data_IF_377537881332
#
_entry.id   IF_377537881332
#
_cell.length_a   1.000
_cell.length_b   1.000
_cell.length_c   1.000
_cell.angle_alpha   90.00
_cell.angle_beta   90.00
_cell.angle_gamma   90.00
#
_symmetry.space_group_name_H-M   'P 1'
#
loop_
_entity.id
_entity.type
_entity.pdbx_description
1 polymer ?
#
# COMPACT_ATOMS: atom_id res chain seq x y z
N UNK A 1 -2.49 23.53 2.88
CA UNK A 1 -1.78 22.51 3.61
C UNK A 1 -1.93 21.25 2.66
N UNK A 2 -0.83 20.48 2.51
CA UNK A 2 -0.93 19.26 1.83
C UNK A 2 -0.89 18.48 3.49
N UNK A 3 -1.73 17.97 3.65
CA UNK A 3 -2.07 17.09 4.38
C UNK A 3 -0.83 15.63 4.66
N UNK A 4 -0.44 15.27 5.73
CA UNK A 4 0.52 14.26 5.60
C UNK A 4 -0.27 13.33 6.05
N UNK A 5 0.54 12.65 4.34
CA UNK A 5 -0.66 11.39 4.40
C UNK A 5 0.20 10.09 5.15
N UNK A 6 -1.20 9.99 6.30
CA UNK A 6 -0.11 9.21 7.18
C UNK A 6 -0.36 7.63 6.80
N UNK A 7 0.94 7.08 6.80
CA UNK A 7 1.10 5.96 5.81
C UNK A 7 0.95 4.77 7.26
N UNK A 8 -0.63 3.99 7.44
CA UNK A 8 -0.75 2.99 7.95
C UNK A 8 0.29 1.77 7.98
N UNK A 9 -0.33 0.87 8.71
CA UNK A 9 1.11 -0.83 8.51
C UNK A 9 0.50 -1.29 7.46
N UNK A 10 1.22 -1.80 6.41
CA UNK A 10 0.99 -2.39 5.95
C UNK A 10 1.72 -4.01 6.53
N UNK A 11 0.83 -4.82 6.39
CA UNK A 11 1.61 -6.32 6.55
C UNK A 11 0.82 -7.61 6.50
N UNK A 12 1.48 -7.91 5.69
CA UNK A 12 0.38 -9.59 4.48
C UNK A 12 2.37 -10.36 4.81
N UNK A 13 2.25 -11.74 5.65
CA UNK A 13 2.70 -12.82 4.63
C UNK A 13 1.96 -14.43 4.76
N UNK A 14 3.48 -14.91 4.39
CA UNK A 14 2.43 -16.05 3.66
C UNK A 14 3.63 -17.41 3.89
N UNK A 15 3.50 -17.99 5.00
CA UNK A 15 4.01 -19.41 5.36
C UNK A 15 3.46 -20.82 5.03
N UNK A 16 3.66 -21.46 5.23
CA UNK A 16 3.42 -23.04 5.54
C UNK A 16 3.88 -23.74 6.65
N UNK A 17 2.52 -24.30 6.66
CA UNK A 17 2.81 -25.43 8.20
C UNK A 17 2.97 -26.71 7.61
N UNK A 18 3.96 -27.21 7.71
CA UNK A 18 5.51 -28.91 7.60
C UNK A 18 5.07 -29.23 8.68
N UNK A 19 4.83 -30.48 8.25
CA UNK A 19 5.25 -31.82 9.26
C UNK A 19 6.91 -32.04 9.45
N UNK A 20 7.83 -31.48 8.49
CA UNK A 20 9.18 -31.67 8.22
C UNK A 20 9.59 -30.97 9.68
N UNK A 21 8.66 -29.91 9.71
CA UNK A 21 9.29 -28.81 10.63
C UNK A 21 8.90 -29.44 11.82
N UNK A 22 8.58 -30.06 12.50
CA UNK A 22 7.77 -31.07 13.97
C UNK A 22 6.23 -30.11 13.74
N UNK A 23 5.76 -29.28 13.19
CA UNK A 23 4.52 -28.77 12.94
C UNK A 23 3.30 -29.37 12.95
N UNK A 24 2.35 -29.09 13.78
CA UNK A 24 1.31 -29.68 13.65
C UNK A 24 -0.14 -29.20 13.36
N UNK A 25 -1.05 -29.21 11.65
CA UNK A 25 -1.99 -28.91 11.54
C UNK A 25 -3.09 -28.36 12.71
N UNK A 26 -2.94 -29.17 13.58
CA UNK A 26 -4.15 -29.05 14.29
C UNK A 26 -3.66 -28.35 15.63
N UNK A 27 -2.91 -28.19 16.39
CA UNK A 27 -1.99 -27.39 16.98
C UNK A 27 -1.96 -26.28 16.76
N UNK A 28 -1.50 -25.30 15.69
CA UNK A 28 -1.72 -24.37 15.30
C UNK A 28 -2.93 -24.01 15.08
N UNK A 29 -4.14 -24.75 14.51
CA UNK A 29 -5.43 -24.37 14.45
C UNK A 29 -6.18 -24.07 15.77
N UNK A 30 -5.93 -25.07 16.82
CA UNK A 30 -6.15 -24.82 18.31
C UNK A 30 -5.16 -23.72 19.07
N UNK A 31 -4.13 -23.16 18.45
CA UNK A 31 -3.41 -22.27 19.09
C UNK A 31 -4.12 -20.69 18.41
N UNK A 32 -4.37 -20.53 17.43
CA UNK A 32 -4.84 -19.61 16.73
C UNK A 32 -6.41 -19.44 16.96
N UNK A 33 -7.04 -20.13 16.92
CA UNK A 33 -8.81 -20.35 17.80
C UNK A 33 -8.56 -20.21 19.08
N UNK A 34 -7.53 -20.14 20.02
CA UNK A 34 -7.55 -20.41 21.42
C UNK A 34 -8.66 -21.11 22.26
N UNK A 35 -8.27 -23.02 21.60
CA UNK A 35 -9.33 -23.83 21.86
C UNK A 35 -8.63 -25.10 21.80
N UNK A 36 -9.60 -25.87 22.30
CA UNK A 36 -8.83 -27.24 22.95
C UNK A 36 -9.08 -28.08 21.95
N UNK A 37 -8.41 -29.00 20.72
CA UNK A 37 -8.38 -29.51 19.52
C UNK A 37 -7.18 -31.00 20.02
N UNK A 38 -7.94 -31.92 19.41
CA UNK A 38 -7.85 -33.80 19.34
C UNK A 38 -6.80 -33.95 18.28
N UNK A 39 -5.79 -34.11 18.06
CA UNK A 39 -5.08 -34.48 17.05
C UNK A 39 -4.84 -36.44 16.66
N UNK A 40 -5.62 -36.70 16.07
CA UNK A 40 -5.50 -38.55 15.68
C UNK A 40 -4.36 -39.09 15.30
N UNK A 41 -3.56 -38.21 14.59
CA UNK A 41 -2.27 -38.26 14.11
C UNK A 41 -0.99 -38.38 15.03
N UNK A 42 -1.03 -37.49 16.34
CA UNK A 42 -0.40 -37.79 17.20
C UNK A 42 -0.85 -38.38 18.29
N UNK A 43 -2.02 -38.24 18.55
CA UNK A 43 -2.71 -39.11 19.58
C UNK A 43 -3.02 -37.97 21.00
N UNK A 44 -2.56 -36.57 20.71
CA UNK A 44 -3.19 -35.65 22.02
C UNK A 44 -3.45 -34.79 21.94
N UNK A 45 -4.42 -33.92 22.81
CA UNK A 45 -4.81 -32.70 22.93
C UNK A 45 -3.30 -31.34 22.59
N UNK A 46 -4.40 -30.57 22.09
CA UNK A 46 -3.56 -29.17 22.05
C UNK A 46 -4.78 -28.12 22.53
N UNK A 47 -4.15 -27.58 23.79
CA UNK A 47 -5.24 -26.74 24.71
C UNK A 47 -4.92 -25.64 24.73
N UNK A 48 -5.49 -24.48 24.17
CA UNK A 48 -5.19 -22.97 24.30
C UNK A 48 -5.95 -22.49 24.89
N UNK A 49 -6.98 -22.76 25.33
CA UNK A 49 -8.42 -21.94 25.73
C UNK A 49 -8.22 -21.14 27.22
N UNK A 50 -6.63 -21.14 27.70
CA UNK A 50 -6.63 -20.10 28.12
C UNK A 50 -5.82 -18.81 27.32
N UNK A 51 -5.66 -19.00 26.44
CA UNK A 51 -5.64 -17.74 25.31
C UNK A 51 -6.42 -16.30 25.48
N UNK A 52 -5.94 -15.36 25.66
CA UNK A 52 -6.76 -13.74 25.55
C UNK A 52 -6.72 -13.22 24.20
N UNK A 53 -7.60 -12.68 24.16
CA UNK A 53 -7.57 -11.86 23.03
C UNK A 53 -7.71 -12.44 21.30
N UNK A 54 -8.21 -13.44 21.60
CA UNK A 54 -9.02 -13.61 20.36
C UNK A 54 -10.71 -13.45 20.32
N UNK A 55 -10.76 -12.36 19.28
CA UNK A 55 -12.01 -11.80 19.27
C UNK A 55 -12.98 -12.30 18.56
N UNK A 56 -12.30 -12.63 16.85
CA UNK A 56 -13.25 -13.39 16.45
C UNK A 56 -12.99 -14.82 15.71
N UNK A 57 -13.57 -15.40 15.03
CA UNK A 57 -12.74 -16.58 14.56
C UNK A 57 -13.99 -17.53 14.09
N UNK A 58 -13.53 -18.20 12.94
CA UNK A 58 -14.68 -19.41 11.70
C UNK A 58 -13.83 -19.92 11.04
N UNK A 59 -14.43 -21.09 10.57
CA UNK A 59 -14.19 -21.38 9.02
C UNK A 59 -14.97 -21.58 8.27
N UNK A 60 -14.42 -21.26 6.98
CA UNK A 60 -15.69 -20.41 5.78
C UNK A 60 -14.71 -21.58 4.84
N UNK A 61 -16.65 -21.90 4.21
CA UNK A 61 -16.31 -22.93 3.51
C UNK A 61 -16.78 -22.62 1.58
N UNK A 62 -16.08 -23.42 0.66
CA UNK A 62 -16.70 -22.84 -0.84
C UNK A 62 -17.95 -23.61 -0.70
N UNK A 63 -19.07 -23.24 -1.75
CA UNK A 63 -20.03 -23.73 -1.74
C UNK A 63 -20.47 -25.63 -2.06
N UNK A 64 -19.06 -26.02 -2.57
CA UNK A 64 -19.04 -27.44 -2.97
C UNK A 64 -18.33 -28.27 -2.09
N UNK A 65 -18.02 -27.95 -0.84
CA UNK A 65 -17.49 -28.27 0.18
C UNK A 65 -18.43 -28.91 0.96
N UNK A 66 -18.74 -29.84 2.12
CA UNK A 66 -19.15 -30.55 3.02
C UNK A 66 -19.55 -29.75 3.81
N UNK A 67 -20.70 -29.36 4.15
CA UNK A 67 -20.51 -28.53 5.71
C UNK A 67 -20.03 -29.21 7.19
N UNK A 68 -19.52 -31.01 7.08
CA UNK A 68 -19.18 -30.96 8.38
C UNK A 68 -17.66 -30.60 8.30
N UNK A 69 -16.51 -30.05 7.33
CA UNK A 69 -15.64 -29.06 7.73
C UNK A 69 -15.65 -27.64 8.14
N UNK A 70 -16.65 -27.19 8.77
CA UNK A 70 -16.90 -26.57 9.00
C UNK A 70 -16.39 -26.61 10.65
N UNK A 71 -16.83 -27.68 11.21
CA UNK A 71 -15.85 -28.18 12.04
C UNK A 71 -14.33 -28.19 12.52
N UNK A 72 -13.80 -27.51 12.96
CA UNK A 72 -12.07 -26.83 13.10
C UNK A 72 -11.16 -28.28 13.33
N UNK A 73 -11.88 -29.27 14.37
CA UNK A 73 -11.06 -30.46 14.29
C UNK A 73 -11.08 -31.29 13.44
N UNK A 74 -12.53 -31.55 12.87
CA UNK A 74 -12.51 -32.69 11.96
C UNK A 74 -11.52 -31.88 10.62
N UNK A 75 -12.12 -30.85 10.13
CA UNK A 75 -11.66 -30.45 9.14
C UNK A 75 -9.63 -30.77 9.16
N UNK A 76 -8.93 -29.87 10.28
CA UNK A 76 -7.61 -30.27 10.20
C UNK A 76 -6.99 -32.02 10.41
N UNK A 77 -7.91 -33.23 11.32
CA UNK A 77 -7.48 -34.39 10.91
C UNK A 77 -7.69 -34.80 9.82
N UNK A 78 -8.81 -34.70 8.91
CA UNK A 78 -8.90 -34.76 7.78
C UNK A 78 -7.66 -34.91 6.93
N UNK A 79 -7.04 -33.28 7.00
CA UNK A 79 -6.08 -32.52 5.95
C UNK A 79 -5.16 -33.75 7.02
N UNK A 80 -4.50 -34.14 7.58
CA UNK A 80 -3.54 -34.48 8.26
C UNK A 80 -3.47 -36.29 8.09
N UNK A 81 -4.81 -36.66 7.86
CA UNK A 81 -4.43 -38.29 7.22
C UNK A 81 -4.63 -38.19 5.68
N UNK A 82 -5.06 -36.99 5.01
CA UNK A 82 -4.86 -37.00 3.64
C UNK A 82 -3.29 -36.70 3.53
N UNK A 83 -2.66 -36.20 3.96
CA UNK A 83 -1.49 -35.95 4.07
C UNK A 83 -0.04 -37.16 5.02
N UNK A 84 -0.08 -38.04 3.60
CA UNK A 84 0.46 -39.20 4.37
C UNK A 84 2.09 -39.40 4.88
N UNK A 85 2.92 -38.47 3.78
CA UNK A 85 4.24 -38.10 3.69
C UNK A 85 4.65 -37.18 4.80
N UNK A 86 5.91 -38.13 5.33
CA UNK A 86 6.33 -37.18 6.51
C UNK A 86 7.29 -36.38 6.62
N UNK A 87 7.40 -35.94 4.79
CA UNK A 87 7.61 -33.54 5.09
C UNK A 87 6.86 -33.40 4.03
N UNK A 88 5.60 -33.68 4.73
CA UNK A 88 4.13 -33.37 3.90
C UNK A 88 4.16 -31.55 4.40
N UNK A 89 3.60 -30.71 3.67
CA UNK A 89 2.72 -29.43 3.51
C UNK A 89 1.55 -29.66 3.61
N UNK A 90 1.28 -29.10 5.09
CA UNK A 90 -0.37 -29.69 5.47
C UNK A 90 -0.91 -28.36 5.06
N UNK A 91 -0.67 -27.03 5.52
CA UNK A 91 -1.33 -25.92 4.89
C UNK A 91 -0.74 -24.65 4.67
N UNK A 92 -1.34 -23.65 4.16
CA UNK A 92 -1.00 -22.28 4.08
C UNK A 92 -0.95 -21.40 5.00
N UNK A 93 -0.45 -20.73 5.56
CA UNK A 93 -0.53 -20.03 6.76
C UNK A 93 -0.54 -18.36 6.36
N UNK A 94 -1.26 -17.41 6.34
CA UNK A 94 -1.57 -15.83 6.10
C UNK A 94 -1.39 -15.38 7.52
N UNK A 95 -0.70 -14.52 7.45
CA UNK A 95 -1.10 -13.56 8.52
C UNK A 95 -1.14 -12.00 8.38
N UNK A 96 -2.08 -11.61 8.43
CA UNK A 96 -1.88 -9.67 7.91
C UNK A 96 -2.71 -8.81 9.33
N UNK A 97 -2.12 -7.54 9.00
CA UNK A 97 -2.58 -6.53 9.88
C UNK A 97 -3.70 -5.61 9.71
N UNK A 98 -4.62 -5.48 10.67
CA UNK A 98 -5.67 -4.80 10.50
C UNK A 98 -5.45 -3.35 11.20
N UNK A 99 -6.22 -2.64 10.48
CA UNK A 99 -6.22 -0.95 10.97
C UNK A 99 -6.58 -0.67 11.90
N UNK A 100 -5.82 0.49 12.30
CA UNK A 100 -6.16 0.86 14.19
C UNK A 100 -6.90 2.07 13.59
N UNK A 101 -7.35 2.72 12.52
CA UNK A 101 -8.09 3.89 12.31
C UNK A 101 -9.41 3.01 11.79
N UNK A 102 -10.02 1.96 11.56
CA UNK A 102 -11.37 1.05 11.98
C UNK A 102 -11.53 0.66 13.09
N UNK A 103 -12.62 0.74 13.30
CA UNK A 103 -13.30 0.26 14.36
C UNK A 103 -13.38 -1.39 14.54
N UNK A 104 -13.31 -2.64 16.04
CA UNK A 104 -13.00 -3.93 15.42
C UNK A 104 -14.47 -4.35 14.22
N UNK A 105 -15.21 -4.25 14.87
CA UNK A 105 -16.30 -4.52 13.85
C UNK A 105 -16.33 -3.81 12.46
N UNK A 106 -16.08 -3.30 12.04
CA UNK A 106 -15.35 -3.02 10.74
C UNK A 106 -14.08 -3.69 10.32
N UNK A 107 -13.14 -3.88 10.85
CA UNK A 107 -12.22 -4.48 10.71
C UNK A 107 -11.91 -6.24 10.20
N UNK A 108 -13.08 -6.68 11.52
CA UNK A 108 -13.65 -7.86 11.28
C UNK A 108 -14.65 -8.12 9.85
N UNK A 109 -15.44 -6.86 9.20
CA UNK A 109 -16.15 -7.40 8.25
C UNK A 109 -15.10 -7.01 7.09
N UNK A 110 -14.41 -6.13 7.46
CA UNK A 110 -13.04 -6.27 5.93
C UNK A 110 -12.05 -7.94 6.05
N UNK A 111 -11.96 -8.19 7.03
CA UNK A 111 -11.41 -9.33 7.56
C UNK A 111 -12.43 -10.83 5.99
N UNK A 112 -13.33 -10.44 7.11
CA UNK A 112 -14.14 -11.69 6.29
C UNK A 112 -14.47 -11.77 4.76
N UNK A 113 -14.76 -9.95 4.65
CA UNK A 113 -15.08 -9.67 3.13
C UNK A 113 -13.44 -10.21 2.06
N UNK A 114 -12.33 -10.10 2.36
CA UNK A 114 -10.99 -9.97 2.08
C UNK A 114 -11.07 -12.01 2.08
N UNK A 115 -10.90 -12.16 3.05
CA UNK A 115 -11.32 -13.79 2.78
C UNK A 115 -12.17 -14.39 2.06
N UNK A 116 -13.30 -14.40 2.58
CA UNK A 116 -14.25 -14.58 1.18
C UNK A 116 -14.17 -14.27 -0.48
N UNK A 117 -13.91 -13.20 -0.38
CA UNK A 117 -13.08 -13.35 -2.12
C UNK A 117 -12.08 -13.37 -2.29
N UNK A 118 -11.26 -13.75 -2.01
CA UNK A 118 -9.93 -13.98 -2.36
C UNK A 118 -9.33 -15.15 -1.65
N UNK A 119 -9.90 -16.25 -1.33
CA UNK A 119 -9.63 -17.80 -0.49
C UNK A 119 -10.78 -18.47 -1.10
N UNK A 120 -11.87 -18.17 -0.71
CA UNK A 120 -13.08 -18.56 -0.57
C UNK A 120 -13.71 -19.34 -1.85
N UNK A 121 -13.67 -18.25 -2.63
CA UNK A 121 -14.24 -18.03 -4.00
C UNK A 121 -13.45 -18.31 -5.30
N UNK A 122 -11.99 -18.53 -4.63
CA UNK A 122 -11.35 -19.40 -5.38
C UNK A 122 -11.09 -20.88 -4.62
N UNK A 123 -11.92 -21.32 -4.17
CA UNK A 123 -11.96 -22.95 -3.97
C UNK A 123 -11.30 -22.86 -2.18
N UNK A 124 -11.03 -22.12 -2.06
CA UNK A 124 -9.63 -22.31 -0.46
C UNK A 124 -10.91 -22.78 0.80
N UNK A 125 -10.57 -23.63 1.30
CA UNK A 125 -11.12 -23.86 2.94
C UNK A 125 -10.33 -23.26 3.79
N UNK A 126 -11.02 -21.86 4.64
CA UNK A 126 -10.00 -20.71 5.12
C UNK A 126 -10.53 -20.68 6.57
N UNK A 127 -9.94 -21.43 7.54
CA UNK A 127 -9.80 -21.12 8.79
C UNK A 127 -9.44 -19.78 9.60
N UNK A 128 -9.82 -19.05 9.87
CA UNK A 128 -9.57 -17.87 10.14
C UNK A 128 -9.69 -17.81 12.04
N UNK A 129 -8.79 -16.65 12.38
CA UNK A 129 -9.21 -16.46 13.58
C UNK A 129 -8.61 -14.80 13.73
N UNK A 130 -9.38 -13.54 14.09
CA UNK A 130 -8.61 -12.76 14.45
C UNK A 130 -8.43 -12.12 15.75
N UNK A 131 -7.57 -11.67 16.18
CA UNK A 131 -7.13 -11.44 17.31
C UNK A 131 -6.44 -9.69 17.39
N UNK A 132 -6.87 -9.57 18.79
CA UNK A 132 -6.13 -8.31 19.42
C UNK A 132 -5.86 -8.02 20.81
N UNK A 133 -4.62 -8.59 21.22
CA UNK A 133 -3.27 -9.01 21.95
C UNK A 133 -3.49 -7.22 22.88
N UNK A 134 -3.27 -7.58 24.10
CA UNK A 134 -3.25 -6.20 24.92
C UNK A 134 -1.94 -5.93 24.86
N UNK A 135 -1.63 -4.61 24.45
CA UNK A 135 -0.56 -3.85 23.70
C UNK A 135 0.49 -4.07 25.14
N UNK A 136 1.63 -4.64 24.86
CA UNK A 136 2.90 -4.84 25.56
C UNK A 136 3.18 -3.94 25.45
N UNK A 137 3.81 -2.83 26.96
CA UNK A 137 4.64 -2.15 27.04
C UNK A 137 4.15 -0.46 26.41
N UNK A 138 3.04 -0.28 26.71
CA UNK A 138 2.21 1.06 26.25
C UNK A 138 2.23 1.50 24.97
N UNK A 139 2.58 0.51 23.89
CA UNK A 139 2.63 0.58 22.87
C UNK A 139 0.70 0.20 22.05
N UNK A 140 0.98 1.35 20.52
CA UNK A 140 -0.33 0.53 19.48
C UNK A 140 -0.94 -0.70 19.98
N UNK A 141 -2.25 -0.51 19.54
CA UNK A 141 -2.92 -2.08 19.20
C UNK A 141 -2.15 -2.20 18.20
N UNK A 142 -2.38 -4.08 18.37
CA UNK A 142 -2.02 -4.31 17.13
C UNK A 142 -2.92 -5.80 16.62
N UNK A 143 -3.91 -5.05 16.06
CA UNK A 143 -4.72 -6.04 15.31
C UNK A 143 -4.50 -6.72 14.71
N UNK A 144 -4.59 -8.06 14.29
CA UNK A 144 -4.54 -8.96 13.20
C UNK A 144 -5.19 -9.83 12.81
N UNK A 145 -5.08 -10.66 11.70
CA UNK A 145 -5.96 -11.75 11.48
C UNK A 145 -5.01 -13.53 10.96
N UNK A 146 -4.72 -14.23 11.22
CA UNK A 146 -4.30 -15.73 11.07
C UNK A 146 -5.20 -16.08 10.27
N UNK A 147 -4.90 -17.09 9.27
CA UNK A 147 -5.73 -17.50 8.37
C UNK A 147 -4.83 -18.91 7.67
N UNK A 148 -5.39 -20.15 8.04
CA UNK A 148 -5.11 -21.26 7.42
C UNK A 148 -5.51 -22.01 6.63
N UNK A 149 -5.11 -22.30 5.39
CA UNK A 149 -5.88 -23.07 3.99
C UNK A 149 -5.62 -24.60 3.47
N UNK A 150 -6.06 -25.83 3.78
CA UNK A 150 -5.33 -26.86 3.00
C UNK A 150 -4.65 -25.95 2.33
N UNK A 151 -3.39 -27.22 1.62
CA UNK A 151 -2.76 -27.02 0.49
C UNK A 151 -3.58 -27.71 -0.75
N UNK A 152 -4.18 -29.10 -0.31
CA UNK A 152 -5.07 -29.48 -0.96
C UNK A 152 -6.25 -28.99 -1.72
N UNK A 153 -6.72 -28.90 -2.70
CA UNK A 153 -8.00 -28.43 -2.98
C UNK A 153 -8.86 -29.02 -2.78
N UNK A 154 -10.12 -29.23 -2.65
CA UNK A 154 -11.29 -30.12 -2.10
C UNK A 154 -12.37 -30.15 -3.86
N UNK A 155 -12.89 -31.34 -4.29
CA UNK A 155 -13.67 -31.79 -5.03
C UNK A 155 -14.94 -31.64 -4.91
N UNK A 156 -15.89 -31.00 -5.47
CA UNK A 156 -17.19 -31.70 -5.23
C UNK A 156 -17.57 -33.18 -4.56
N UNK A 157 -18.20 -33.33 -3.78
CA UNK A 157 -18.56 -33.87 -3.02
C UNK A 157 -17.60 -34.94 -1.64
N UNK A 158 -16.97 -33.97 -1.48
CA UNK A 158 -15.96 -33.64 0.10
C UNK A 158 -14.24 -34.67 -0.40
N UNK A 159 -14.31 -34.86 -1.73
CA UNK A 159 -12.78 -35.70 -1.89
C UNK A 159 -11.82 -34.56 -2.00
N UNK A 160 -10.76 -34.72 -1.59
CA UNK A 160 -9.03 -34.19 -1.41
C UNK A 160 -8.62 -34.89 -3.02
N UNK A 161 -8.77 -33.36 -3.84
CA UNK A 161 -7.77 -33.31 -4.69
C UNK A 161 -6.45 -32.98 -4.57
N UNK A 162 -5.35 -33.57 -5.83
CA UNK A 162 -4.12 -33.68 -5.64
C UNK A 162 -3.54 -32.60 -6.07
N UNK A 163 -2.46 -32.34 -4.93
CA UNK A 163 -1.92 -31.11 -5.10
C UNK A 163 -1.24 -30.75 -6.63
N UNK A 164 -0.73 -31.88 -7.47
CA UNK A 164 -0.09 -31.60 -8.36
C UNK A 164 -0.44 -32.84 -9.54
N UNK A 165 0.02 -32.44 -10.67
CA UNK A 165 -0.87 -32.95 -12.00
C UNK A 165 0.15 -33.31 -12.72
N UNK A 166 0.11 -34.66 -12.92
CA UNK A 166 1.10 -34.98 -14.18
C UNK A 166 1.21 -34.42 -16.06
N UNK A 167 2.03 -33.80 -16.53
CA UNK A 167 2.05 -33.46 -17.71
C UNK A 167 2.99 -33.94 -18.56
N UNK A 168 2.45 -34.65 -19.30
CA UNK A 168 3.08 -35.94 -20.30
C UNK A 168 4.24 -35.06 -21.20
N UNK A 169 5.24 -35.06 -21.39
CA UNK A 169 6.07 -34.45 -22.39
C UNK A 169 6.02 -34.85 -24.01
N UNK A 170 5.48 -34.38 -24.84
CA UNK A 170 5.15 -35.48 -26.33
C UNK A 170 6.43 -35.13 -26.95
N UNK A 171 6.45 -36.25 -27.94
CA UNK A 171 7.16 -36.03 -29.25
C UNK A 171 6.79 -35.07 -30.27
N UNK A 172 7.45 -35.08 -31.21
CA UNK A 172 6.78 -34.08 -32.39
C UNK A 172 5.48 -34.94 -33.05
N UNK A 173 5.40 -36.56 -32.95
CA UNK A 173 4.81 -36.69 -33.21
C UNK A 173 3.48 -37.03 -32.45
N UNK A 174 3.44 -35.98 -31.28
CA UNK A 174 2.08 -36.67 -30.16
C UNK A 174 2.19 -37.39 -29.32
N UNK A 175 2.97 -38.53 -29.31
CA UNK A 175 3.25 -39.49 -28.78
C UNK A 175 3.96 -39.13 -27.37
N UNK A 176 4.04 -39.83 -26.16
CA UNK A 176 4.28 -39.42 -25.09
C UNK A 176 6.10 -39.92 -24.96
N UNK A 177 7.01 -39.03 -24.75
CA UNK A 177 8.48 -38.65 -24.37
C UNK A 177 8.53 -40.00 -23.47
N UNK A 178 9.51 -40.47 -23.88
CA UNK A 178 10.10 -41.63 -23.10
C UNK A 178 11.05 -41.84 -22.44
N UNK A 179 12.02 -42.15 -21.78
CA UNK A 179 13.29 -42.32 -21.24
C UNK A 179 14.02 -43.26 -21.70
N UNK A 180 15.46 -43.52 -21.09
CA UNK A 180 15.90 -44.88 -21.87
C UNK A 180 15.66 -45.97 -21.17
N UNK A 181 15.10 -46.05 -20.55
CA UNK A 181 14.05 -47.46 -19.55
C UNK A 181 13.05 -47.34 -19.71
N UNK A 182 12.38 -46.63 -21.22
CA UNK A 182 11.03 -46.94 -21.07
C UNK A 182 10.27 -46.11 -20.28
N UNK A 183 10.47 -45.59 -19.73
CA UNK A 183 9.35 -44.37 -18.59
C UNK A 183 8.68 -43.56 -19.07
N UNK A 184 7.79 -43.34 -19.13
CA UNK A 184 7.10 -41.78 -19.44
C UNK A 184 7.85 -40.65 -19.12
N UNK A 185 7.80 -39.72 -19.76
CA UNK A 185 8.53 -38.05 -19.06
C UNK A 185 7.67 -37.09 -18.79
N UNK A 186 7.36 -36.75 -17.79
CA UNK A 186 6.69 -35.65 -17.89
C UNK A 186 6.86 -34.61 -16.79
N UNK A 187 5.99 -33.66 -16.59
CA UNK A 187 6.37 -32.42 -15.66
C UNK A 187 5.52 -32.40 -14.43
N UNK A 188 5.81 -32.31 -13.06
CA UNK A 188 4.96 -32.21 -12.13
C UNK A 188 4.11 -30.97 -11.97
N UNK A 189 3.28 -30.32 -12.48
CA UNK A 189 2.82 -29.32 -12.25
C UNK A 189 1.53 -28.97 -10.94
N UNK A 190 1.57 -27.87 -10.75
CA UNK A 190 0.29 -27.53 -9.38
C UNK A 190 -1.01 -27.84 -9.97
N UNK A 191 -1.84 -28.25 -9.16
CA UNK A 191 -3.31 -27.91 -9.65
C UNK A 191 -3.71 -26.92 -9.34
N UNK A 192 -3.68 -26.12 -8.57
CA UNK A 192 -3.84 -24.51 -8.05
C UNK A 192 -2.97 -23.43 -8.83
N UNK A 193 -3.12 -22.76 -8.21
CA UNK A 193 -1.93 -20.97 -8.55
C UNK A 193 -1.96 -21.04 -6.97
N UNK A 194 -2.37 -21.31 -6.04
CA UNK A 194 -2.34 -21.05 -4.61
C UNK A 194 -0.82 -20.39 -3.99
N UNK A 195 -0.22 -21.36 -4.49
CA UNK A 195 1.49 -21.05 -4.17
C UNK A 195 2.31 -20.66 -5.27
N UNK A 196 1.63 -20.04 -6.34
CA UNK A 196 2.59 -19.18 -6.62
C UNK A 196 2.97 -17.92 -6.15
N UNK A 197 3.77 -17.14 -7.18
CA UNK A 197 4.83 -15.95 -6.98
C UNK A 197 3.22 -14.64 -7.38
N UNK A 198 2.69 -14.68 -8.07
CA UNK A 198 2.05 -14.03 -8.94
C UNK A 198 0.45 -13.93 -8.47
N UNK A 199 0.26 -14.97 -7.71
CA UNK A 199 -0.95 -15.42 -6.70
C UNK A 199 -0.86 -14.29 -5.47
N UNK A 200 0.13 -14.55 -4.91
CA UNK A 200 0.68 -14.03 -3.74
C UNK A 200 0.80 -12.50 -3.49
N UNK A 201 0.78 -11.94 -4.79
CA UNK A 201 1.19 -10.72 -5.14
C UNK A 201 -0.31 -10.10 -5.29
N UNK A 202 -1.27 -10.72 -6.26
CA UNK A 202 -2.86 -10.42 -6.39
C UNK A 202 -3.51 -10.67 -4.87
N UNK A 203 -3.08 -11.50 -4.16
CA UNK A 203 -3.43 -11.43 -2.85
C UNK A 203 -3.07 -10.01 -2.07
N UNK A 204 -1.45 -9.90 -2.02
CA UNK A 204 -0.98 -8.68 -0.74
C UNK A 204 -1.80 -7.28 -1.40
N UNK A 205 -1.86 -7.40 -2.95
CA UNK A 205 -2.40 -5.90 -3.64
C UNK A 205 -4.12 -5.84 -2.86
N UNK A 206 -5.06 -6.80 -3.26
CA UNK A 206 -6.62 -7.01 -2.81
C UNK A 206 -6.41 -6.67 -1.57
N UNK A 207 -5.72 -7.20 -0.68
CA UNK A 207 -5.56 -6.43 0.95
C UNK A 207 -5.54 -5.20 0.83
N UNK A 208 -4.01 -4.49 0.21
CA UNK A 208 -4.68 -3.34 0.27
C UNK A 208 -5.42 -1.94 -0.35
N UNK A 209 -5.95 -2.80 -1.25
CA UNK A 209 -7.05 -2.07 -2.10
C UNK A 209 -8.35 -2.45 -1.41
N UNK A 210 -8.58 -3.14 -0.31
CA UNK A 210 -10.23 -3.40 0.11
C UNK A 210 -9.99 -2.48 1.36
N UNK A 211 -8.41 -2.29 2.09
CA UNK A 211 -8.16 -1.37 3.05
C UNK A 211 -8.24 0.27 2.75
N UNK A 212 -7.72 0.34 1.33
CA UNK A 212 -7.68 2.06 0.59
C UNK A 212 -9.17 2.28 0.51
N UNK A 213 -9.76 1.59 -0.04
CA UNK A 213 -11.11 1.69 -0.43
C UNK A 213 -12.41 2.29 0.87
N UNK A 214 -11.89 1.16 2.36
CA UNK A 214 -12.62 1.95 3.44
C UNK A 214 -11.85 2.86 3.82
N UNK A 215 -10.62 3.37 3.94
CA UNK A 215 -10.39 4.95 4.41
C UNK A 215 -10.57 5.81 3.37
N UNK A 216 -10.88 5.44 1.75
CA UNK A 216 -11.71 6.24 1.42
C UNK A 216 -12.66 6.89 1.17
N UNK A 217 -13.81 5.49 1.45
CA UNK A 217 -15.23 5.90 2.58
C UNK A 217 -15.43 6.85 3.85
N UNK A 218 -14.24 6.43 4.53
CA UNK A 218 -14.57 7.28 5.55
C UNK A 218 -13.85 8.73 5.52
N UNK A 219 -13.00 9.12 4.83
CA UNK A 219 -12.68 10.56 4.36
C UNK A 219 -11.25 10.18 5.05
N UNK A 220 -10.64 8.99 5.52
CA UNK A 220 -9.56 9.17 5.90
C UNK A 220 -8.32 9.04 4.73
N UNK A 221 -6.98 10.28 5.32
CA UNK A 221 -6.04 10.73 4.13
C UNK A 221 -5.00 9.47 4.37
N UNK A 222 -5.46 8.09 5.66
CA UNK A 222 -4.42 7.11 5.50
C UNK A 222 -4.64 6.02 4.34
N UNK A 223 -3.05 5.32 4.16
CA UNK A 223 -3.11 4.38 3.07
C UNK A 223 -2.08 3.68 3.13
N UNK A 224 -2.32 2.43 2.85
CA UNK A 224 -1.66 1.18 2.56
C UNK A 224 -0.97 0.89 1.25
N UNK A 225 0.44 0.28 1.22
CA UNK A 225 1.11 0.13 0.09
C UNK A 225 1.50 -1.05 0.27
N UNK A 226 1.12 -2.27 -1.03
CA UNK A 226 1.79 -3.68 -0.70
C UNK A 226 3.26 -3.95 -1.04
N UNK A 227 3.28 -2.63 -2.45
CA UNK A 227 4.91 -2.69 -2.48
C UNK A 227 6.20 -2.40 -1.89
N UNK A 228 7.11 -2.94 -1.86
CA UNK A 228 8.63 -3.36 -1.24
C UNK A 228 8.72 -1.40 -1.40
N UNK A 229 9.63 -0.69 -0.30
CA UNK A 229 9.87 0.45 -0.13
C UNK A 229 10.95 1.21 -1.45
N UNK A 230 11.48 0.02 -2.05
CA UNK A 230 12.10 0.15 -3.43
C UNK A 230 11.03 0.86 -4.31
N UNK A 231 10.83 -0.17 -4.68
CA UNK A 231 9.10 0.22 -5.35
C UNK A 231 8.65 1.16 -5.43
N UNK A 232 8.02 1.18 -4.19
CA UNK A 232 7.62 2.89 -3.82
C UNK A 232 8.96 4.15 -3.88
N UNK A 233 9.60 3.77 -4.16
CA UNK A 233 10.57 4.69 -4.36
C UNK A 233 11.14 5.30 -2.78
N UNK A 234 10.76 4.84 -2.23
CA UNK A 234 11.09 4.96 -0.71
C UNK A 234 12.52 5.17 -0.32
N UNK A 235 13.73 5.60 0.25
CA UNK A 235 14.70 5.83 -0.09
C UNK A 235 14.83 4.86 1.79
N UNK A 236 14.15 3.98 2.38
CA UNK A 236 14.60 3.41 3.52
C UNK A 236 15.08 1.74 3.27
N UNK A 237 15.23 1.54 4.21
CA UNK A 237 15.77 -0.19 4.48
C UNK A 237 14.77 -0.87 5.50
N UNK A 238 14.28 -1.52 4.60
CA UNK A 238 13.37 -2.46 5.82
C UNK A 238 13.62 -2.99 6.88
N UNK A 239 13.22 -3.03 8.06
CA UNK A 239 13.55 -3.74 9.37
C UNK A 239 13.34 -5.23 9.18
N UNK A 240 14.01 -5.91 9.70
CA UNK A 240 13.99 -7.78 9.77
C UNK A 240 13.03 -7.95 10.94
N UNK A 241 12.15 -9.07 10.61
CA UNK A 241 10.87 -9.59 11.38
C UNK A 241 12.26 -10.59 12.81
N UNK A 242 12.04 -10.03 14.03
CA UNK A 242 12.95 -10.51 15.14
C UNK A 242 12.42 -11.64 15.70
N UNK A 243 11.04 -11.96 15.79
CA UNK A 243 10.37 -13.05 16.39
C UNK A 243 10.55 -13.05 17.64
N UNK A 244 9.47 -13.54 18.63
CA UNK A 244 8.78 -13.98 19.63
C UNK A 244 10.00 -13.74 20.95
N UNK A 245 10.80 -14.61 20.39
CA UNK A 245 12.12 -15.24 21.75
C UNK A 245 13.26 -14.41 21.72
N UNK A 246 13.21 -13.65 19.88
CA UNK A 246 14.25 -12.67 19.96
C UNK A 246 13.97 -11.06 21.07
N UNK A 247 12.58 -10.88 20.78
CA UNK A 247 11.93 -9.70 21.31
C UNK A 247 11.82 -9.61 23.31
N UNK A 248 12.12 -10.97 23.57
CA UNK A 248 11.57 -11.44 24.53
C UNK A 248 13.82 -11.43 25.28
N UNK A 249 14.34 -11.90 24.62
CA UNK A 249 15.85 -11.31 24.78
C UNK A 249 15.88 -10.43 24.94
N UNK A 250 15.54 -9.31 23.75
CA UNK A 250 16.09 -7.87 23.84
C UNK A 250 15.44 -7.17 24.59
N UNK A 251 14.32 -7.51 25.10
CA UNK A 251 13.52 -6.67 26.02
C UNK A 251 14.13 -7.34 27.77
N UNK A 252 14.84 -8.21 27.70
CA UNK A 252 15.62 -8.71 29.22
C UNK A 252 17.04 -8.26 29.08
N UNK A 253 17.30 -7.38 28.26
CA UNK A 253 18.30 -6.42 28.29
C UNK A 253 19.87 -7.64 27.22
N UNK A 254 19.18 -8.77 26.54
CA UNK A 254 20.00 -9.53 26.23
C UNK A 254 20.13 -9.04 24.56
N UNK A 255 21.11 -8.60 24.12
CA UNK A 255 21.45 -7.70 22.77
C UNK A 255 21.35 -9.60 21.94
N UNK A 256 20.72 -9.51 20.48
CA UNK A 256 21.21 -10.37 19.48
C UNK A 256 21.07 -9.78 18.35
N UNK A 257 22.11 -10.65 16.98
CA UNK A 257 22.30 -10.21 16.21
C UNK A 257 20.98 -9.73 14.89
N UNK A 258 19.89 -10.21 15.19
CA UNK A 258 18.52 -9.30 14.56
C UNK A 258 18.18 -8.02 15.34
N UNK A 259 18.46 -7.90 16.52
CA UNK A 259 18.40 -6.26 17.17
C UNK A 259 19.24 -5.81 16.98
N UNK A 260 20.31 -6.07 16.93
CA UNK A 260 21.50 -5.57 16.54
C UNK A 260 21.21 -4.52 14.80
N UNK A 261 21.18 -5.59 14.22
CA UNK A 261 20.64 -5.23 12.67
C UNK A 261 19.34 -4.38 12.42
N UNK A 262 18.65 -4.26 13.49
CA UNK A 262 17.20 -3.68 13.16
C UNK A 262 17.73 -2.24 13.84
N UNK A 263 18.35 -2.15 15.14
CA UNK A 263 19.04 -0.75 15.34
C UNK A 263 20.00 -0.18 14.75
N UNK A 264 20.85 -1.18 13.69
CA UNK A 264 21.60 -0.09 12.48
C UNK A 264 20.85 0.44 11.57
N UNK A 265 19.59 -0.93 10.92
CA UNK A 265 18.59 -0.34 10.10
C UNK A 265 18.13 1.30 10.31
N UNK A 266 17.57 1.28 11.81
CA UNK A 266 16.58 2.55 12.05
C UNK A 266 17.77 3.43 12.06
N UNK A 267 18.81 3.41 12.70
CA UNK A 267 19.96 4.52 13.00
C UNK A 267 20.03 4.93 11.14
N UNK A 268 20.42 4.10 10.25
CA UNK A 268 21.02 4.34 8.74
C UNK A 268 19.37 5.35 8.34
N UNK A 269 18.05 4.80 8.84
CA UNK A 269 16.92 5.43 8.03
C UNK A 269 16.97 6.62 8.70
N UNK A 270 16.81 6.68 10.01
CA UNK A 270 17.22 8.12 10.49
C UNK A 270 18.44 9.14 9.79
N UNK A 271 19.46 9.03 9.53
CA UNK A 271 20.39 9.44 8.69
C UNK A 271 19.98 9.56 7.00
N UNK A 272 19.40 8.94 6.40
CA UNK A 272 18.78 8.88 5.07
C UNK A 272 17.46 10.10 5.16
N UNK A 273 16.51 9.87 6.26
CA UNK A 273 16.10 11.12 6.52
C UNK A 273 16.26 12.50 6.94
N UNK A 274 17.34 12.70 7.74
CA UNK A 274 18.07 14.06 7.76
C UNK A 274 18.52 14.58 6.56
N UNK A 275 19.67 13.64 5.44
CA UNK A 275 19.89 13.86 4.27
C UNK A 275 18.89 14.18 3.42
N UNK A 276 18.18 13.47 3.21
CA UNK A 276 16.51 13.60 2.32
C UNK A 276 16.46 15.36 2.95
N UNK A 277 15.97 15.71 4.33
CA UNK A 277 15.64 17.10 4.34
C UNK A 277 16.47 17.77 4.14
N UNK A 278 17.39 17.91 4.27
CA UNK A 278 18.81 18.90 3.85
C UNK A 278 19.30 18.75 2.16
N UNK A 279 18.45 17.90 1.91
CA UNK A 279 18.48 18.46 0.24
C UNK A 279 17.63 19.21 -0.57
N UNK A 280 16.39 19.17 0.36
CA UNK A 280 15.06 19.74 0.05
C UNK A 280 14.81 21.18 0.38
N UNK A 281 15.79 21.18 1.78
CA UNK A 281 16.17 22.52 2.31
C UNK A 281 17.50 23.27 1.35
N UNK A 282 17.95 22.22 0.57
CA UNK A 282 19.16 22.99 -0.25
C UNK A 282 18.54 23.59 -1.64
N UNK A 283 17.92 22.57 -1.99
CA UNK A 283 17.26 22.75 -3.23
C UNK A 283 16.49 23.99 -3.37
N UNK A 284 15.48 24.39 -2.62
CA UNK A 284 14.28 25.31 -2.10
C UNK A 284 15.34 26.98 -2.12
N UNK A 285 16.63 26.80 -1.30
CA UNK A 285 17.88 27.89 -1.25
C UNK A 285 18.21 27.77 -2.86
N UNK A 286 18.76 26.92 -3.76
CA UNK A 286 18.81 27.15 -4.90
C UNK A 286 17.82 28.03 -5.63
N UNK A 287 16.70 27.24 -5.71
CA UNK A 287 15.62 28.05 -6.52
C UNK A 287 15.31 29.89 -6.26
N UNK A 288 15.71 29.71 -4.75
CA UNK A 288 15.59 31.34 -4.06
C UNK A 288 16.75 32.20 -4.64
N UNK A 289 17.72 31.42 -4.89
CA UNK A 289 18.93 32.67 -5.21
C UNK A 289 19.00 32.38 -6.77
N UNK A 290 18.51 31.32 -7.57
CA UNK A 290 17.92 31.66 -9.07
C UNK A 290 17.05 32.81 -9.24
N UNK A 291 15.97 32.89 -8.52
CA UNK A 291 15.00 34.08 -8.83
C UNK A 291 15.53 35.24 -8.46
N UNK A 292 16.43 35.51 -7.65
CA UNK A 292 17.04 36.45 -7.00
C UNK A 292 18.10 37.15 -7.96
N UNK A 293 18.64 36.36 -8.44
CA UNK A 293 19.76 36.51 -9.80
C UNK A 293 18.77 37.13 -11.10
N UNK A 294 18.03 36.16 -11.37
CA UNK A 294 17.22 36.92 -12.55
C UNK A 294 16.81 38.14 -12.06
N UNK A 295 15.87 38.41 -10.83
CA UNK A 295 15.32 39.61 -10.64
C UNK A 295 16.48 40.85 -11.03
N UNK A 296 18.20 40.35 -10.18
CA UNK A 296 18.86 41.41 -10.68
C UNK A 296 19.56 41.49 -12.04
N UNK A 297 19.36 40.96 -12.87
CA UNK A 297 19.86 40.71 -13.92
C UNK A 297 18.45 40.77 -15.29
N UNK A 298 17.36 40.86 -14.86
CA UNK A 298 16.25 41.88 -15.96
C UNK A 298 16.68 42.95 -16.07
N UNK A 299 16.36 43.51 -17.05
CA UNK A 299 16.38 44.89 -17.51
C UNK A 299 14.98 45.48 -16.54
N UNK A 300 15.15 46.42 -16.15
CA UNK A 300 13.66 47.32 -15.89
C UNK A 300 13.05 47.65 -16.44
N UNK A 301 11.22 47.46 -16.14
CA UNK A 301 10.32 47.95 -17.64
C UNK A 301 10.51 49.40 -17.46
N UNK A 302 11.28 50.36 -16.21
CA UNK A 302 10.94 51.71 -16.66
C UNK A 302 12.33 52.13 -17.45
N UNK A 303 13.27 51.00 -17.46
CA UNK A 303 14.34 51.62 -18.69
C UNK A 303 13.88 51.50 -20.16
N UNK A 304 13.00 50.51 -20.22
CA UNK A 304 12.23 50.36 -21.79
C UNK A 304 11.18 51.20 -21.70
N UNK A 305 10.78 51.93 -20.66
CA UNK A 305 9.67 53.14 -21.01
C UNK A 305 10.19 54.00 -21.40
N UNK A 306 11.42 54.39 -20.35
CA UNK A 306 12.35 55.49 -20.86
C UNK A 306 13.19 55.58 -22.28
N UNK A 307 13.28 54.43 -22.64
CA UNK A 307 14.02 54.49 -23.91
C UNK A 307 12.86 54.24 -25.17
N UNK A 308 11.65 54.16 -25.01
CA UNK A 308 10.39 53.91 -26.01
C UNK A 308 10.22 55.43 -25.82
N UNK A 309 9.82 56.57 -25.14
CA UNK A 309 9.41 57.54 -25.17
C UNK A 309 10.45 58.90 -25.79
N UNK A 310 11.90 58.38 -25.23
CA UNK A 310 12.95 58.98 -25.31
C UNK A 310 13.14 58.63 -27.39
N UNK A 311 12.95 57.79 -28.15
CA UNK A 311 12.41 57.43 -29.27
C UNK A 311 11.38 58.26 -30.10
N UNK A 312 10.33 57.95 -29.68
CA UNK A 312 9.24 58.56 -30.03
C UNK A 312 9.63 60.27 -30.10
N UNK A 313 10.56 60.93 -29.22
CA UNK A 313 10.48 62.29 -28.90
C UNK A 313 11.67 62.74 -30.09
N UNK A 314 12.91 61.62 -30.19
CA UNK A 314 13.58 62.13 -31.45
C UNK A 314 12.91 62.51 -32.57
N UNK A 315 11.89 62.17 -32.68
CA UNK A 315 11.46 62.66 -33.99
C UNK A 315 10.79 63.89 -33.89
N UNK A 316 10.67 65.00 -35.10
CA UNK A 316 10.26 66.34 -35.30
C UNK A 316 8.36 66.08 -35.21
N UNK A 317 7.69 64.87 -35.40
CA UNK A 317 6.62 64.95 -35.18
C UNK A 317 6.56 64.86 -33.17
N UNK A 318 7.47 63.85 -33.21
CA UNK A 318 7.28 63.50 -31.86
C UNK A 318 7.64 64.88 -30.53
N UNK A 319 8.30 65.39 -31.10
CA UNK A 319 8.47 66.93 -30.40
C UNK A 319 7.50 68.09 -30.28
N UNK A 320 6.24 67.87 -31.12
CA UNK A 320 5.13 68.52 -31.47
C UNK A 320 4.46 67.57 -30.13
N UNK A 321 4.10 67.05 -30.16
CA UNK A 321 3.36 66.10 -28.64
C UNK A 321 4.61 65.67 -27.30
N UNK A 322 5.56 66.35 -27.61
CA UNK A 322 6.62 66.03 -26.08
C UNK A 322 5.63 65.89 -24.52
N UNK A 323 4.99 67.05 -24.57
CA UNK A 323 4.40 67.27 -23.32
C UNK A 323 3.20 66.25 -23.01
N UNK A 324 2.43 65.50 -24.20
CA UNK A 324 1.89 64.48 -24.32
C UNK A 324 2.30 63.27 -24.17
N UNK A 325 3.20 63.32 -24.34
CA UNK A 325 4.38 61.75 -24.10
C UNK A 325 5.02 61.97 -22.89
N UNK A 326 5.29 63.12 -22.51
CA UNK A 326 5.67 62.43 -20.94
C UNK A 326 4.65 62.92 -19.53
N UNK A 327 3.22 62.96 -20.07
CA UNK A 327 2.49 63.06 -19.41
C UNK A 327 1.58 61.48 -19.35
N UNK A 328 1.99 60.99 -20.46
CA UNK A 328 1.31 59.61 -20.46
C UNK A 328 2.54 58.47 -20.10
N UNK A 329 3.80 59.14 -19.97
CA UNK A 329 4.91 58.29 -19.05
C UNK A 329 4.98 58.61 -18.19
N UNK A 330 4.65 59.69 -17.56
CA UNK A 330 4.26 59.37 -15.85
C UNK A 330 2.92 59.33 -15.56
N UNK A 331 2.05 58.80 -16.47
CA UNK A 331 0.91 57.93 -15.49
C UNK A 331 1.59 56.50 -15.45
N UNK A 332 2.04 55.76 -16.94
CA UNK A 332 2.36 54.63 -16.83
C UNK A 332 3.43 54.35 -15.78
N UNK A 333 4.17 55.50 -14.94
CA UNK A 333 4.97 55.64 -14.21
C UNK A 333 4.79 54.86 -12.83
N UNK A 334 3.87 55.97 -12.96
CA UNK A 334 2.84 56.15 -11.57
C UNK A 334 1.97 54.70 -11.42
N UNK A 335 1.43 54.33 -12.12
CA UNK A 335 0.76 53.13 -12.43
C UNK A 335 1.81 51.79 -11.95
N UNK A 336 3.05 51.68 -12.60
CA UNK A 336 3.88 50.71 -12.40
C UNK A 336 4.27 50.46 -10.70
N UNK A 337 4.48 51.58 -10.09
CA UNK A 337 4.78 52.00 -8.74
C UNK A 337 3.99 51.75 -7.84
N UNK A 338 2.44 52.22 -8.15
CA UNK A 338 1.52 51.11 -6.89
C UNK A 338 1.09 50.72 -7.22
N UNK A 339 1.44 49.48 -8.35
CA UNK A 339 1.60 47.86 -8.21
C UNK A 339 3.04 47.29 -8.32
N UNK A 340 3.93 47.75 -7.92
CA UNK A 340 5.16 47.28 -7.47
C UNK A 340 5.96 46.48 -8.25
N UNK A 341 5.39 46.97 -9.70
CA UNK A 341 6.18 46.50 -11.29
C UNK A 341 7.38 46.54 -11.49
N UNK A 342 8.26 46.29 -11.38
CA UNK A 342 10.01 46.63 -11.54
C UNK A 342 10.22 46.18 -12.68
N UNK A 343 10.00 44.92 -12.98
CA UNK A 343 10.97 44.01 -14.41
C UNK A 343 9.54 43.57 -15.29
N UNK A 344 10.19 43.13 -16.13
CA UNK A 344 9.08 42.67 -17.13
C UNK A 344 8.66 41.20 -17.10
N UNK A 345 9.05 40.38 -16.36
CA UNK A 345 8.63 39.33 -15.51
C UNK A 345 7.17 39.93 -14.81
N UNK A 346 7.56 41.22 -13.81
CA UNK A 346 6.54 41.26 -12.94
C UNK A 346 5.50 42.23 -13.77
N UNK A 347 5.66 42.64 -14.86
CA UNK A 347 4.86 43.14 -15.78
C UNK A 347 4.02 42.14 -16.33
N UNK A 348 4.61 41.20 -17.14
CA UNK A 348 3.81 39.74 -17.59
C UNK A 348 2.82 38.82 -16.68
N UNK A 349 3.59 38.37 -15.32
CA UNK A 349 2.41 37.98 -14.11
C UNK A 349 1.47 38.84 -13.70
N UNK A 350 1.42 40.28 -13.96
CA UNK A 350 -0.01 41.56 -13.85
C UNK A 350 -0.57 41.31 -14.90
N UNK A 351 -0.01 40.94 -15.99
CA UNK A 351 -1.04 41.21 -17.06
C UNK A 351 -1.85 39.97 -17.37
N UNK A 352 -1.49 38.79 -16.72
CA UNK A 352 -1.62 37.46 -16.74
C UNK A 352 -2.77 37.22 -15.37
N UNK A 353 -2.88 37.91 -14.02
CA UNK A 353 -3.29 38.30 -13.24
C UNK A 353 -4.53 39.31 -13.67
N UNK A 354 -4.39 40.29 -14.34
CA UNK A 354 -5.32 41.35 -14.60
C UNK A 354 -6.58 39.96 -15.73
N UNK A 355 -5.66 39.49 -16.75
CA UNK A 355 -6.81 39.03 -17.60
C UNK A 355 -7.22 37.65 -16.90
N UNK A 356 -6.93 37.20 -16.25
CA UNK A 356 -7.81 35.77 -15.46
C UNK A 356 -9.04 36.42 -14.55
N UNK A 357 -8.68 38.05 -13.70
CA UNK A 357 -9.52 38.60 -13.19
C UNK A 357 -10.58 38.85 -14.32
N UNK A 358 -10.52 39.55 -15.30
CA UNK A 358 -11.91 40.08 -16.12
C UNK A 358 -12.58 38.77 -16.69
N UNK A 359 -11.55 37.68 -17.28
CA UNK A 359 -12.55 36.31 -17.45
C UNK A 359 -13.18 35.75 -16.40
N UNK A 360 -12.82 35.90 -14.97
CA UNK A 360 -13.70 35.85 -13.73
C UNK A 360 -14.94 36.20 -14.14
N UNK A 361 -14.81 37.73 -14.14
CA UNK A 361 -15.55 38.84 -14.03
C UNK A 361 -16.64 38.40 -15.02
N UNK A 362 -16.39 38.37 -16.43
CA UNK A 362 -17.07 37.46 -17.97
C UNK A 362 -17.81 36.36 -17.42
N UNK A 363 -17.24 35.79 -16.93
CA UNK A 363 -18.21 34.57 -16.17
C UNK A 363 -19.34 34.32 -15.49
N UNK A 364 -18.66 35.60 -14.50
CA UNK A 364 -20.00 35.63 -13.13
C UNK A 364 -21.20 36.76 -13.64
N UNK A 365 -20.56 37.81 -14.72
CA UNK A 365 -21.56 38.09 -15.61
C UNK A 365 -22.62 37.19 -16.56
N UNK A 366 -21.91 36.23 -17.34
CA UNK A 366 -23.04 35.34 -17.82
C UNK A 366 -23.82 34.53 -17.20
N UNK A 367 -22.99 34.41 -15.81
CA UNK A 367 -24.34 33.41 -14.63
C UNK A 367 -25.35 34.35 -14.06
N UNK A 368 -25.16 35.25 -14.08
CA UNK A 368 -25.92 36.65 -13.71
C UNK A 368 -26.87 36.96 -14.51
N UNK A 369 -26.68 37.15 -15.53
CA UNK A 369 -27.61 36.83 -16.93
C UNK A 369 -28.47 35.60 -17.44
N UNK A 370 -28.03 34.88 -17.03
CA UNK A 370 -28.26 33.55 -17.36
C UNK A 370 -29.30 33.24 -16.32
N UNK A 371 -29.56 33.37 -14.88
CA UNK A 371 -29.85 33.51 -14.00
C UNK A 371 -30.98 34.52 -13.91
N UNK A 372 -31.53 35.68 -14.40
CA UNK A 372 -32.22 36.45 -14.61
C UNK A 372 -33.52 36.55 -16.23
N UNK A 373 -32.84 35.14 -16.78
CA UNK A 373 -33.79 34.56 -17.77
C UNK A 373 -34.33 33.40 -17.40
N UNK A 374 -34.28 32.34 -16.28
CA UNK A 374 -35.01 31.54 -15.93
C UNK A 374 -35.70 32.37 -14.61
N UNK A 375 -35.90 33.56 -14.31
CA UNK A 375 -37.27 34.19 -13.02
C UNK A 375 -38.35 33.97 -14.29
N UNK A 376 -39.38 33.24 -13.58
CA UNK A 376 -40.82 33.33 -14.21
C UNK A 376 -41.49 35.20 -14.09
#
# INVERSE_FOLDING_TARGET
MKGRTITSEYHFSVTQIKRSAGQSAIAAAAYRAGEKLHSDYYGQDSDYTRKSGVVDKGVLLPSHVPRQYSDRQFLWNEVEKAEKHPKAQLAYSFDFALQNEFSMEENIAIAREFIQRNFVDLGMIADYAIHLPDPKDGGPPNPHVHVMCPIRPMEPGGKWGAKQRRVYRLNADGSRARDAKGRELFDARPTTDWGTPERLEAWRHAWAEINNTHFAQHGLDARIDNRSFEKQGIPQIPTIHEGPNVREMERRGIRTEKGDRNRWIRHINTVIRTIGKRLKELAAFIERLKEELRRQTEPMVNDYLAAYYDERTATAWGQVFRARNLHEYSILFSYLQEHGIVTLTDLDEHNKALSAQVDRSREDAAVRAAGEADSP
#
